data_IF_849342810409
#
_entry.id   IF_849342810409
#
_cell.length_a   1.000
_cell.length_b   1.000
_cell.length_c   1.000
_cell.angle_alpha   90.00
_cell.angle_beta   90.00
_cell.angle_gamma   90.00
#
_symmetry.space_group_name_H-M   'P 1'
#
loop_
_entity.id
_entity.type
_entity.pdbx_description
1 polymer ?
#
# COMPACT_ATOMS: atom_id res chain seq x y z
N UNK A 1 19.73 3.24 3.51
CA UNK A 1 18.85 1.75 2.61
C UNK A 1 19.14 0.82 3.31
N UNK A 2 19.65 0.28 4.71
CA UNK A 2 20.13 -0.71 5.30
C UNK A 2 19.03 -1.41 6.27
N UNK A 3 17.49 -1.13 5.98
CA UNK A 3 16.65 -1.55 6.76
C UNK A 3 15.80 -2.08 5.50
N UNK A 4 16.49 -1.63 4.02
CA UNK A 4 15.41 -2.59 2.85
C UNK A 4 16.16 -4.15 2.75
N UNK A 5 17.71 -3.98 3.27
CA UNK A 5 18.33 -5.25 2.39
C UNK A 5 18.44 -6.18 4.02
N UNK A 6 17.32 -5.61 5.27
CA UNK A 6 17.52 -6.45 6.44
C UNK A 6 16.91 -7.62 6.48
N UNK A 7 17.19 -8.26 7.84
CA UNK A 7 16.17 -10.28 8.16
C UNK A 7 14.88 -9.29 7.59
N UNK A 8 14.03 -8.56 7.28
CA UNK A 8 12.96 -8.46 7.94
C UNK A 8 12.42 -9.26 6.35
N UNK A 9 13.15 -8.87 5.08
CA UNK A 9 12.91 -9.51 3.97
C UNK A 9 12.99 -11.38 4.05
N UNK A 10 13.01 -11.90 5.24
CA UNK A 10 12.33 -13.22 5.07
C UNK A 10 11.43 -13.92 5.60
N UNK A 11 10.70 -12.87 6.65
CA UNK A 11 9.43 -13.55 7.31
C UNK A 11 8.63 -12.83 6.25
N UNK A 12 7.67 -14.32 6.14
CA UNK A 12 6.41 -14.16 5.55
C UNK A 12 5.29 -13.62 6.41
N UNK A 13 4.32 -12.62 6.49
CA UNK A 13 3.32 -11.85 7.45
C UNK A 13 2.35 -11.26 6.72
N UNK A 14 1.13 -12.61 5.97
CA UNK A 14 0.23 -12.42 5.40
C UNK A 14 -0.66 -11.80 6.23
N UNK A 15 -1.39 -11.08 6.37
CA UNK A 15 -2.57 -10.82 7.18
C UNK A 15 -2.39 -9.04 7.44
N UNK A 16 -3.25 -8.61 8.56
CA UNK A 16 -3.00 -7.10 9.19
C UNK A 16 -1.97 -7.54 10.83
N UNK A 17 -1.53 -6.78 10.95
CA UNK A 17 -1.39 -6.83 12.69
C UNK A 17 -2.13 -6.94 13.68
N UNK A 18 -1.68 -7.98 14.25
CA UNK A 18 -2.61 -8.53 15.34
C UNK A 18 -3.38 -9.82 14.51
N UNK A 19 -3.84 -9.92 13.27
CA UNK A 19 -4.49 -10.63 12.91
C UNK A 19 -4.12 -11.28 11.74
N UNK A 20 -2.57 -11.92 11.81
CA UNK A 20 -1.61 -12.46 10.87
C UNK A 20 -2.12 -13.98 10.38
N UNK A 21 -2.08 -14.66 9.60
CA UNK A 21 -2.18 -15.96 9.45
C UNK A 21 -1.09 -16.85 9.91
N UNK A 22 -0.19 -16.19 10.18
CA UNK A 22 1.06 -17.51 10.36
C UNK A 22 1.59 -16.24 11.94
N UNK A 23 2.00 -17.40 12.90
CA UNK A 23 2.81 -17.01 14.11
C UNK A 23 4.34 -16.24 14.04
N UNK A 24 4.68 -16.01 15.07
CA UNK A 24 6.15 -15.08 14.78
C UNK A 24 5.92 -13.87 14.15
N UNK A 25 5.05 -13.08 14.59
CA UNK A 25 4.97 -12.12 13.73
C UNK A 25 5.18 -10.82 14.46
N UNK A 26 5.35 -10.79 15.77
CA UNK A 26 5.41 -9.86 17.13
C UNK A 26 6.15 -8.87 16.81
N UNK A 27 7.52 -9.21 15.86
CA UNK A 27 8.58 -8.22 15.15
C UNK A 27 8.63 -7.58 13.87
N UNK A 28 7.65 -8.30 13.24
CA UNK A 28 6.75 -7.44 11.95
C UNK A 28 5.72 -6.51 12.39
N UNK A 29 5.40 -6.77 13.23
CA UNK A 29 3.67 -6.09 13.13
C UNK A 29 4.51 -4.53 13.85
N UNK A 30 5.25 -4.53 14.76
CA UNK A 30 5.45 -3.31 15.39
C UNK A 30 6.25 -2.32 14.28
N UNK A 31 7.25 -2.50 13.36
CA UNK A 31 7.31 -1.73 12.24
C UNK A 31 6.07 -1.34 11.12
N UNK A 32 5.26 -2.30 11.01
CA UNK A 32 4.06 -2.23 10.14
C UNK A 32 3.24 -1.24 10.71
N UNK A 33 2.50 -1.39 12.32
CA UNK A 33 2.30 -0.11 13.03
C UNK A 33 2.86 0.95 13.15
N UNK A 34 3.97 0.83 13.10
CA UNK A 34 5.08 2.26 13.00
C UNK A 34 4.72 3.65 12.33
N UNK A 35 4.77 2.74 10.71
CA UNK A 35 4.66 3.19 9.09
C UNK A 35 3.39 3.93 9.45
N UNK A 36 2.12 2.83 9.56
CA UNK A 36 1.05 3.75 9.54
C UNK A 36 0.90 4.51 10.39
N UNK A 37 1.50 4.96 11.99
CA UNK A 37 1.24 5.91 12.39
C UNK A 37 1.46 7.12 11.93
N UNK A 38 3.32 6.61 11.70
CA UNK A 38 4.10 8.03 10.82
C UNK A 38 3.26 8.41 9.50
N UNK A 39 3.02 7.82 8.63
CA UNK A 39 1.50 8.27 7.52
C UNK A 39 0.99 9.03 7.74
N UNK A 40 0.29 8.80 9.09
CA UNK A 40 -1.00 9.14 9.46
C UNK A 40 -0.33 11.11 10.10
N UNK A 41 0.68 10.70 10.48
CA UNK A 41 1.28 11.87 11.21
C UNK A 41 1.98 12.69 10.49
N UNK A 42 2.33 12.53 9.12
CA UNK A 42 2.51 13.29 7.64
C UNK A 42 1.68 13.84 7.13
N UNK A 43 0.73 12.94 6.84
CA UNK A 43 -0.23 13.96 6.03
C UNK A 43 -0.81 14.18 7.40
N UNK A 44 -1.11 14.70 8.80
CA UNK A 44 -2.24 15.69 9.88
C UNK A 44 -3.53 14.81 9.59
N UNK A 45 -3.49 13.54 9.60
CA UNK A 45 -5.10 12.85 9.45
C UNK A 45 -5.08 12.21 11.19
N UNK A 46 -6.43 12.28 11.19
CA UNK A 46 -6.82 11.95 12.27
C UNK A 46 -7.16 10.46 12.27
N UNK A 47 -6.84 9.45 12.81
CA UNK A 47 -6.61 7.90 12.91
C UNK A 47 -8.04 7.36 13.36
N UNK A 48 -8.74 8.33 13.87
CA UNK A 48 -10.61 7.78 13.84
C UNK A 48 -11.35 7.63 13.09
N UNK A 49 -10.71 8.88 11.85
CA UNK A 49 -11.20 8.87 10.34
C UNK A 49 -10.54 8.03 9.51
N UNK A 50 -9.25 8.21 9.48
CA UNK A 50 -9.01 7.69 8.23
C UNK A 50 -7.79 6.59 9.02
N UNK A 51 -8.11 5.12 7.94
CA UNK A 51 -6.85 3.89 8.03
C UNK A 51 -5.84 4.61 6.81
N UNK A 52 -4.97 3.61 7.16
CA UNK A 52 -3.57 3.46 6.31
C UNK A 52 -3.36 2.42 5.85
N UNK A 53 -3.22 2.10 4.43
CA UNK A 53 -2.65 0.85 4.31
C UNK A 53 -1.24 0.81 3.81
N UNK A 54 0.09 0.40 4.39
CA UNK A 54 1.70 0.40 3.84
C UNK A 54 1.68 -0.96 3.16
N UNK A 55 0.85 -1.76 2.95
CA UNK A 55 1.54 -2.74 1.94
C UNK A 55 1.77 -2.90 0.75
N UNK A 56 0.85 -2.43 -0.11
CA UNK A 56 1.34 -1.89 -1.30
C UNK A 56 3.02 -2.05 -2.00
N UNK A 57 3.51 -2.86 -2.68
CA UNK A 57 4.20 -2.45 -3.50
C UNK A 57 4.77 -1.73 -4.10
N UNK A 58 3.77 -1.07 -4.69
CA UNK A 58 4.05 0.39 -5.70
C UNK A 58 2.76 0.72 -6.06
N UNK A 59 3.32 2.26 -6.40
CA UNK A 59 1.69 2.71 -7.05
C UNK A 59 0.82 2.41 -8.15
N UNK A 60 1.37 1.40 -8.76
CA UNK A 60 0.22 1.18 -9.96
C UNK A 60 -0.60 -0.27 -9.00
N UNK A 61 -0.32 -0.94 -8.77
CA UNK A 61 -0.84 -1.88 -7.67
C UNK A 61 -2.05 -1.47 -6.97
N UNK A 62 -1.27 -0.12 -5.98
CA UNK A 62 -2.54 0.40 -5.39
C UNK A 62 -3.73 1.01 -6.16
N UNK A 63 -3.08 1.14 -6.98
CA UNK A 63 -4.11 2.06 -8.10
C UNK A 63 -5.27 1.13 -8.54
N UNK A 64 -4.71 -0.30 -8.57
CA UNK A 64 -5.35 -1.18 -9.62
C UNK A 64 -5.92 -2.05 -7.90
N UNK A 65 -5.67 -1.85 -7.05
CA UNK A 65 -6.80 -2.54 -5.58
C UNK A 65 -7.72 -1.76 -5.50
N UNK A 66 -7.15 -0.56 -5.38
CA UNK A 66 -8.36 0.49 -5.03
C UNK A 66 -9.50 0.32 -6.30
N UNK A 67 -9.07 0.25 -7.35
CA UNK A 67 -10.33 -0.21 -8.61
C UNK A 67 -10.97 -1.70 -8.35
N UNK A 68 -10.17 -2.67 -8.01
CA UNK A 68 -10.77 -3.31 -7.48
C UNK A 68 -12.17 -3.78 -6.78
N UNK A 69 -11.76 -2.80 -5.54
CA UNK A 69 -12.83 -2.87 -4.41
C UNK A 69 -13.43 -1.57 -5.09
N UNK A 70 -13.63 -0.51 -5.35
CA UNK A 70 -14.64 0.44 -6.15
C UNK A 70 -15.35 -0.51 -7.33
N UNK A 71 -14.96 -1.36 -8.55
CA UNK A 71 -15.42 -1.90 -9.31
C UNK A 71 -16.61 -3.19 -8.90
N UNK A 72 -16.08 -3.60 -7.95
CA UNK A 72 -17.60 -4.74 -7.24
C UNK A 72 -18.17 -3.65 -6.59
N UNK A 73 -18.45 -2.60 -6.63
CA UNK A 73 -20.03 -1.91 -6.14
C UNK A 73 -20.56 -0.39 -7.25
N UNK A 74 -19.64 -0.36 -8.73
CA UNK A 74 -20.20 0.43 -9.99
C UNK A 74 -19.77 0.18 -10.63
N UNK A 75 -20.34 -0.12 -12.20
CA UNK A 75 -19.79 -0.73 -13.17
C UNK A 75 -19.59 0.31 -14.67
N UNK A 76 -19.14 1.96 -14.19
CA UNK A 76 -18.16 2.20 -15.15
C UNK A 76 -16.95 3.17 -14.75
N UNK A 77 -16.05 3.22 -15.39
CA UNK A 77 -14.71 4.11 -14.91
C UNK A 77 -13.95 4.34 -16.43
N UNK A 78 -14.23 5.78 -16.18
CA UNK A 78 -13.19 6.50 -17.34
C UNK A 78 -12.01 6.58 -17.00
N UNK A 79 -10.89 6.05 -17.60
CA UNK A 79 -9.45 5.84 -17.77
C UNK A 79 -8.91 6.83 -18.88
N UNK A 80 -8.67 7.84 -18.21
CA UNK A 80 -8.21 8.85 -19.42
C UNK A 80 -7.25 8.17 -20.49
N UNK A 81 -7.68 8.54 -21.32
CA UNK A 81 -7.25 7.92 -22.80
C UNK A 81 -5.52 8.90 -23.15
N UNK A 82 -4.68 7.84 -22.68
CA UNK A 82 -3.23 8.38 -22.91
C UNK A 82 -2.99 7.89 -24.80
N UNK A 83 -2.57 9.33 -25.16
CA UNK A 83 -2.45 8.80 -26.35
C UNK A 83 -0.98 8.60 -26.54
N UNK A 84 -0.97 7.67 -27.43
CA UNK A 84 0.90 6.70 -28.02
C UNK A 84 2.00 8.02 -28.20
N UNK A 85 1.58 9.33 -28.36
CA UNK A 85 2.21 10.34 -28.41
C UNK A 85 2.35 10.90 -26.94
N UNK A 86 1.73 11.19 -26.52
CA UNK A 86 2.18 11.59 -24.90
C UNK A 86 2.56 10.55 -24.41
N UNK A 87 2.35 9.53 -24.28
CA UNK A 87 3.66 8.06 -23.39
C UNK A 87 4.80 8.17 -23.98
N UNK A 88 5.36 8.67 -25.53
CA UNK A 88 6.53 8.62 -25.84
C UNK A 88 7.12 9.84 -25.29
N UNK A 89 6.46 10.94 -24.81
CA UNK A 89 7.00 12.31 -24.12
C UNK A 89 7.57 12.07 -22.95
N UNK A 90 6.87 11.27 -22.19
CA UNK A 90 6.79 11.21 -20.82
C UNK A 90 8.40 10.05 -20.59
N UNK A 91 8.88 9.48 -21.15
CA UNK A 91 9.18 8.54 -21.63
C UNK A 91 10.87 9.29 -21.64
N UNK A 92 11.42 10.67 -21.72
CA UNK A 92 12.43 11.23 -22.09
C UNK A 92 12.52 12.15 -21.93
#
# INVERSE_FOLDING_TARGET
MEVVGSCLTNKYSKGLPGKSYYGGNEYIDEPEILCQKRALAVFHLDEKKWGINVQPLSGSPVNFEIWRLQAADCEQIEITKFSQQEFERLQK
#
